data_IF_693237080372
#
_entry.id   IF_693237080372
#
_cell.length_a   1.000
_cell.length_b   1.000
_cell.length_c   1.000
_cell.angle_alpha   90.00
_cell.angle_beta   90.00
_cell.angle_gamma   90.00
#
_symmetry.space_group_name_H-M   'P 1'
#
loop_
_entity.id
_entity.type
_entity.pdbx_description
1 polymer ?
#
# COMPACT_ATOMS: atom_id res chain seq x y z
N UNK A 1 46.72 2.82 6.33
CA UNK A 1 45.79 3.41 5.55
C UNK A 1 44.31 3.10 4.32
N UNK A 2 44.57 1.87 3.52
CA UNK A 2 43.93 1.08 3.09
C UNK A 2 42.68 0.66 3.96
N UNK A 3 42.42 0.13 5.08
CA UNK A 3 41.21 -0.39 5.71
C UNK A 3 40.63 1.12 6.14
N UNK A 4 40.71 2.27 6.49
CA UNK A 4 40.11 3.54 6.74
C UNK A 4 39.38 3.39 5.51
N UNK A 5 40.03 3.88 4.68
CA UNK A 5 39.93 4.11 2.89
C UNK A 5 38.32 3.67 2.66
N UNK A 6 38.39 2.06 2.59
CA UNK A 6 37.58 0.83 2.80
C UNK A 6 36.04 1.10 3.03
N UNK A 7 36.33 1.67 4.99
CA UNK A 7 35.28 1.66 5.55
C UNK A 7 34.57 3.05 4.99
N UNK A 8 35.32 3.76 5.12
CA UNK A 8 35.02 5.34 5.06
C UNK A 8 34.15 4.89 3.32
N UNK A 9 34.70 4.33 2.59
CA UNK A 9 33.65 3.59 1.24
C UNK A 9 32.71 3.31 1.31
N UNK A 10 32.61 2.20 2.17
CA UNK A 10 31.09 1.56 2.75
C UNK A 10 30.63 2.47 3.20
N UNK A 11 30.30 3.25 4.22
CA UNK A 11 29.42 4.03 4.66
C UNK A 11 29.01 4.83 3.87
N UNK A 12 29.78 5.66 2.83
CA UNK A 12 28.88 6.23 2.19
C UNK A 12 27.73 5.76 0.93
N UNK A 13 28.57 4.46 0.90
CA UNK A 13 27.76 3.25 -0.16
C UNK A 13 26.16 3.24 0.62
N UNK A 14 26.54 2.55 1.76
CA UNK A 14 25.28 2.64 2.86
C UNK A 14 24.31 3.86 3.22
N UNK A 15 24.83 4.89 2.98
CA UNK A 15 24.19 6.13 3.37
C UNK A 15 23.36 6.27 2.31
N UNK A 16 23.99 6.41 1.17
CA UNK A 16 23.46 6.75 -0.44
C UNK A 16 22.21 5.77 -0.64
N UNK A 17 22.48 4.04 -0.43
CA UNK A 17 21.75 3.41 -0.22
C UNK A 17 20.36 3.43 0.16
N UNK A 18 21.10 4.09 1.82
CA UNK A 18 19.81 4.22 2.49
C UNK A 18 18.85 5.38 2.39
N UNK A 19 19.59 6.30 1.96
CA UNK A 19 18.55 7.59 0.91
C UNK A 19 17.33 7.13 0.28
N UNK A 20 18.18 6.12 -0.93
CA UNK A 20 17.26 5.41 -2.36
C UNK A 20 16.37 4.89 -1.79
N UNK A 21 16.46 4.01 -0.59
CA UNK A 21 15.22 3.48 -0.25
C UNK A 21 14.40 4.25 0.60
N UNK A 22 14.42 5.29 0.99
CA UNK A 22 13.67 5.72 1.55
C UNK A 22 12.76 6.28 0.52
N UNK A 23 12.98 6.95 -0.68
CA UNK A 23 12.42 7.19 -1.67
C UNK A 23 11.74 5.88 -2.57
N UNK A 24 12.03 5.27 -2.66
CA UNK A 24 11.14 3.66 -3.32
C UNK A 24 10.29 3.32 -2.55
N UNK A 25 10.72 3.05 -0.83
CA UNK A 25 9.38 2.83 0.15
C UNK A 25 8.44 4.11 -0.08
N UNK A 26 8.60 5.31 -0.43
CA UNK A 26 7.48 5.81 -0.71
C UNK A 26 6.80 5.68 -2.08
N UNK A 27 7.51 5.77 -2.71
CA UNK A 27 6.65 5.26 -3.89
C UNK A 27 6.13 4.00 -3.99
N UNK A 28 6.96 2.95 -3.28
CA UNK A 28 5.42 1.84 -3.04
C UNK A 28 4.12 2.56 -2.22
N UNK A 29 4.30 2.74 -0.99
CA UNK A 29 3.05 3.47 -0.57
C UNK A 29 2.30 3.98 -1.17
N UNK A 30 2.64 5.08 -2.05
CA UNK A 30 1.87 5.80 -3.05
C UNK A 30 1.42 4.88 -4.72
N UNK A 31 2.16 3.31 -4.75
CA UNK A 31 1.72 2.59 -5.55
C UNK A 31 0.42 2.27 -5.25
N UNK A 32 0.35 1.37 -3.74
CA UNK A 32 -0.76 0.51 -2.96
C UNK A 32 -1.16 1.73 -2.76
N UNK A 33 -1.64 2.77 -2.61
CA UNK A 33 -2.98 3.75 -2.67
C UNK A 33 -3.61 3.70 -3.58
N UNK A 34 -2.69 4.16 -4.90
CA UNK A 34 -3.19 3.93 -6.11
C UNK A 34 -4.26 2.82 -6.53
N UNK A 35 -3.07 2.01 -6.37
CA UNK A 35 -3.69 0.10 -6.61
C UNK A 35 -4.77 0.02 -6.11
N UNK A 36 -5.20 0.20 -4.71
CA UNK A 36 -6.29 -0.11 -3.90
C UNK A 36 -7.66 0.93 -4.37
N UNK A 37 -7.18 2.28 -4.89
CA UNK A 37 -8.39 2.96 -5.29
C UNK A 37 -9.00 2.26 -6.46
N UNK A 38 -7.71 1.96 -7.91
CA UNK A 38 -8.04 1.70 -8.76
C UNK A 38 -8.89 -0.10 -8.52
N UNK A 39 -8.37 -0.93 -7.54
CA UNK A 39 -9.62 -1.94 -7.21
C UNK A 39 -10.72 -1.35 -6.68
N UNK A 40 -10.99 -0.78 -5.64
CA UNK A 40 -12.24 -0.08 -5.37
C UNK A 40 -13.08 0.49 -6.99
N UNK A 41 -12.62 1.15 -7.21
CA UNK A 41 -13.27 2.07 -8.73
C UNK A 41 -14.02 0.86 -9.43
N UNK A 42 -13.24 -0.16 -9.91
CA UNK A 42 -13.53 -1.26 -10.36
C UNK A 42 -15.10 -1.86 -10.11
N UNK A 43 -14.72 -2.23 -8.45
CA UNK A 43 -15.57 -3.03 -7.89
C UNK A 43 -16.79 -2.31 -7.50
N UNK A 44 -17.00 -0.53 -7.30
CA UNK A 44 -17.93 0.19 -7.23
C UNK A 44 -18.50 -0.14 -8.73
N UNK A 45 -18.08 -0.12 -9.81
CA UNK A 45 -18.77 -0.20 -11.27
C UNK A 45 -19.68 -1.68 -11.08
N UNK A 46 -19.07 -2.70 -11.13
CA UNK A 46 -19.21 -4.10 -11.06
C UNK A 46 -20.79 -4.38 -9.76
N UNK A 47 -20.79 -3.57 -8.82
CA UNK A 47 -22.14 -3.72 -7.59
C UNK A 47 -22.89 -2.78 -8.15
N UNK A 48 -23.22 -1.82 -9.09
CA UNK A 48 -24.06 -0.96 -9.93
C UNK A 48 -24.35 -2.09 -10.52
N UNK A 49 -23.83 -2.64 -11.69
CA UNK A 49 -24.14 -3.57 -12.81
C UNK A 49 -24.83 -4.86 -12.34
N UNK A 50 -24.14 -5.71 -11.30
CA UNK A 50 -24.41 -6.61 -11.33
C UNK A 50 -26.02 -6.66 -10.42
N UNK A 51 -26.37 -7.83 -10.25
CA UNK A 51 -27.35 -8.37 -10.03
C UNK A 51 -27.87 -9.38 -9.09
N UNK A 52 -28.40 -9.63 -7.97
CA UNK A 52 -28.51 -10.89 -7.18
C UNK A 52 -29.66 -10.59 -6.29
N UNK A 53 -30.20 -11.92 -5.74
CA UNK A 53 -32.09 -11.56 -5.49
C UNK A 53 -32.83 -10.41 -5.44
N UNK A 54 -33.23 -10.12 -6.63
CA UNK A 54 -34.09 -9.72 -7.80
C UNK A 54 -33.61 -7.80 -7.44
N UNK A 55 -32.04 -7.44 -7.32
CA UNK A 55 -31.78 -6.18 -6.71
C UNK A 55 -30.12 -5.93 -7.42
N UNK A 56 -29.61 -4.76 -7.28
CA UNK A 56 -28.28 -4.79 -7.30
C UNK A 56 -27.45 -4.83 -6.32
N UNK A 57 -26.24 -5.19 -6.58
CA UNK A 57 -25.72 -5.58 -5.40
C UNK A 57 -25.40 -4.09 -4.52
N UNK A 58 -25.23 -2.94 -5.66
CA UNK A 58 -25.13 -2.09 -4.82
C UNK A 58 -26.39 -1.58 -3.34
N UNK A 59 -27.30 -2.10 -3.70
CA UNK A 59 -28.63 -1.87 -2.91
C UNK A 59 -28.57 -2.63 -1.68
N UNK A 60 -27.63 -3.19 -1.41
CA UNK A 60 -27.30 -4.23 0.13
C UNK A 60 -26.75 -3.27 1.19
N UNK A 61 -27.35 -2.85 2.25
CA UNK A 61 -26.68 -2.08 2.95
C UNK A 61 -25.56 -2.56 3.90
N UNK A 62 -25.47 -4.10 3.89
CA UNK A 62 -23.46 -4.60 3.96
C UNK A 62 -22.74 -4.12 2.82
N UNK A 63 -23.11 -4.09 1.51
CA UNK A 63 -22.45 -4.27 0.66
C UNK A 63 -21.79 -2.44 0.49
N UNK A 64 -22.93 -1.37 1.23
CA UNK A 64 -22.51 0.05 0.98
C UNK A 64 -21.52 0.19 2.38
N UNK A 65 -21.69 -0.05 3.68
CA UNK A 65 -20.87 -0.20 4.33
C UNK A 65 -19.28 -0.43 4.29
N UNK A 66 -19.16 -1.52 3.61
CA UNK A 66 -17.94 -2.53 3.42
C UNK A 66 -17.41 -1.42 2.30
N UNK A 67 -18.29 -0.81 1.47
CA UNK A 67 -17.28 0.16 0.21
C UNK A 67 -16.66 0.93 1.01
N UNK A 68 -18.13 2.00 1.91
CA UNK A 68 -17.49 3.24 2.36
C UNK A 68 -16.60 3.00 3.78
N UNK A 69 -16.11 1.74 4.01
CA UNK A 69 -15.25 1.58 5.16
C UNK A 69 -14.20 1.31 4.58
N UNK A 70 -13.22 0.99 3.43
CA UNK A 70 -12.52 0.70 2.45
C UNK A 70 -12.05 1.98 1.67
N UNK A 71 -13.27 3.02 1.12
CA UNK A 71 -13.01 4.47 0.64
C UNK A 71 -12.74 5.49 1.51
N UNK A 72 -12.97 5.22 3.23
CA UNK A 72 -11.89 5.78 4.21
C UNK A 72 -10.59 5.55 4.34
N UNK A 73 -10.38 3.89 4.66
CA UNK A 73 -9.52 3.74 4.54
C UNK A 73 -8.42 3.97 3.58
N UNK A 74 -8.38 3.91 2.27
CA UNK A 74 -8.10 4.96 0.68
C UNK A 74 -7.72 5.99 1.68
N UNK A 75 -8.88 6.82 1.89
CA UNK A 75 -8.44 8.40 1.76
C UNK A 75 -7.39 8.76 3.13
N UNK A 76 -7.76 8.12 4.03
CA UNK A 76 -7.03 8.40 5.44
C UNK A 76 -5.49 7.85 5.05
N UNK A 77 -5.09 7.03 4.38
CA UNK A 77 -3.92 6.55 3.99
C UNK A 77 -3.41 7.11 2.79
N UNK A 78 -4.05 7.73 2.03
CA UNK A 78 -3.62 8.86 0.92
C UNK A 78 -3.68 10.37 1.69
N UNK A 79 -3.70 10.57 2.31
CA UNK A 79 -3.96 11.63 3.48
C UNK A 79 -2.61 12.07 3.77
N UNK A 80 -1.91 10.79 4.50
CA UNK A 80 -0.78 10.38 5.35
C UNK A 80 0.24 10.59 4.38
N UNK A 81 0.34 9.66 3.35
CA UNK A 81 1.60 9.95 1.97
C UNK A 81 1.54 11.08 1.31
N UNK A 82 0.29 12.33 1.33
CA UNK A 82 0.27 13.29 0.79
C UNK A 82 1.60 14.29 1.55
N UNK A 83 1.08 14.35 2.48
CA UNK A 83 1.92 14.85 3.98
C UNK A 83 3.53 14.82 3.50
N UNK A 84 4.09 13.37 3.22
CA UNK A 84 5.05 12.83 3.08
C UNK A 84 5.90 13.84 2.11
N UNK A 85 5.03 13.77 0.92
CA UNK A 85 5.51 14.09 -0.47
C UNK A 85 6.66 15.00 -0.37
N UNK A 86 6.12 16.55 0.08
CA UNK A 86 6.81 17.88 0.02
C UNK A 86 7.59 17.56 0.81
N UNK A 87 7.28 17.11 2.21
CA UNK A 87 8.73 17.25 3.18
C UNK A 87 9.98 16.52 2.76
N UNK A 88 9.54 15.05 1.78
CA UNK A 88 10.70 14.33 1.14
C UNK A 88 11.56 15.09 0.22
N UNK A 89 10.38 15.90 -0.99
CA UNK A 89 11.01 17.10 -1.97
C UNK A 89 12.09 18.18 -1.37
N UNK A 90 12.18 18.50 0.17
CA UNK A 90 12.85 19.56 0.79
C UNK A 90 13.85 18.36 1.59
N UNK A 91 14.06 17.65 1.21
CA UNK A 91 15.49 16.53 1.73
C UNK A 91 15.39 16.18 2.77
N UNK A 92 13.76 16.28 3.86
CA UNK A 92 14.26 15.64 5.20
C UNK A 92 14.24 14.16 5.79
N UNK A 93 15.04 13.64 6.76
CA UNK A 93 15.34 12.53 6.62
C UNK A 93 13.61 11.74 7.06
N UNK A 94 13.34 11.05 6.37
CA UNK A 94 11.58 10.43 6.88
C UNK A 94 11.46 9.12 7.16
N UNK A 95 12.80 8.30 7.54
CA UNK A 95 13.04 6.81 7.60
C UNK A 95 11.77 6.44 8.53
N UNK A 96 11.52 7.03 9.72
CA UNK A 96 10.32 6.44 10.28
C UNK A 96 8.78 6.70 9.80
N UNK A 97 8.71 8.10 9.37
CA UNK A 97 7.21 7.88 8.37
C UNK A 97 7.25 7.37 7.24
N UNK A 98 8.10 7.08 6.27
CA UNK A 98 8.23 6.12 5.10
C UNK A 98 7.81 5.31 5.46
N UNK A 99 8.76 4.45 6.60
CA UNK A 99 8.20 3.17 7.02
C UNK A 99 7.29 2.77 7.06
N UNK A 100 6.04 3.78 8.25
CA UNK A 100 5.31 3.83 8.37
C UNK A 100 3.85 3.81 7.15
N UNK A 101 4.42 4.73 5.93
CA UNK A 101 3.46 4.76 5.14
C UNK A 101 3.95 3.58 4.17
N UNK A 102 4.78 2.92 4.30
CA UNK A 102 5.06 1.66 3.04
C UNK A 102 4.09 0.62 3.48
N UNK A 103 4.22 0.10 4.83
CA UNK A 103 4.01 -1.15 5.61
C UNK A 103 2.10 -1.15 5.83
N UNK A 104 1.77 0.06 5.99
CA UNK A 104 0.65 1.02 6.23
C UNK A 104 -0.36 0.86 4.88
N UNK A 105 0.03 0.99 4.09
CA UNK A 105 -0.46 1.64 2.58
C UNK A 105 -0.67 -0.10 2.18
N UNK A 106 0.55 -0.68 2.38
CA UNK A 106 0.51 -2.09 1.61
C UNK A 106 -0.67 -3.18 2.36
N UNK A 107 -0.75 -3.08 3.34
CA UNK A 107 -1.67 -3.65 4.71
C UNK A 107 -2.87 -3.70 4.00
N UNK A 108 -3.41 -1.99 4.17
CA UNK A 108 -4.59 -1.40 3.13
C UNK A 108 -4.78 -1.75 2.06
N UNK A 109 -3.74 -1.68 1.26
CA UNK A 109 -4.15 -2.37 -0.62
C UNK A 109 -4.69 -3.88 -0.23
N UNK A 110 -3.99 -4.61 0.42
CA UNK A 110 -4.64 -6.27 0.35
C UNK A 110 -5.88 -6.35 1.25
N UNK A 111 -5.97 -5.69 1.65
CA UNK A 111 -7.32 -5.83 2.51
C UNK A 111 -8.29 -5.12 1.63
N UNK A 112 -8.47 -4.12 1.04
CA UNK A 112 -9.36 -3.63 -0.13
C UNK A 112 -8.96 -4.44 -1.51
N UNK A 113 -7.82 -5.21 -1.92
CA UNK A 113 -8.43 -6.14 -3.10
C UNK A 113 -9.21 -7.06 -2.51
N UNK A 114 -8.55 -7.89 -1.32
CA UNK A 114 -9.28 -9.15 -0.74
C UNK A 114 -11.01 -8.76 -0.52
N UNK A 115 -11.34 -7.92 0.15
CA UNK A 115 -12.55 -7.81 0.64
C UNK A 115 -13.55 -6.95 -1.15
N UNK A 116 -12.70 -6.42 -1.83
CA UNK A 116 -13.42 -6.06 -3.40
C UNK A 116 -13.23 -7.35 -4.19
N UNK A 117 -12.57 -8.43 -3.93
CA UNK A 117 -12.92 -9.33 -4.19
C UNK A 117 -13.75 -9.89 -4.23
N UNK A 118 -14.06 -10.53 -3.05
CA UNK A 118 -15.35 -11.32 -2.69
C UNK A 118 -16.54 -10.04 -2.95
N UNK A 119 -16.69 -9.70 -3.21
CA UNK A 119 -17.77 -8.96 -3.86
C UNK A 119 -18.32 -9.26 -5.14
N UNK A 120 -17.00 -9.93 -5.87
CA UNK A 120 -16.93 -10.40 -7.49
C UNK A 120 -17.81 -11.94 -7.00
N UNK A 121 -17.60 -12.51 -6.03
CA UNK A 121 -17.94 -13.97 -5.82
C UNK A 121 -16.88 -15.03 -6.88
N UNK A 122 -17.37 -15.82 -7.35
CA UNK A 122 -16.74 -16.65 -8.22
C UNK A 122 -15.90 -15.80 -9.38
N UNK A 123 -16.79 -15.08 -10.01
CA UNK A 123 -15.74 -13.86 -10.71
C UNK A 123 -15.00 -13.12 -10.58
N UNK A 124 -14.45 -12.99 -9.30
CA UNK A 124 -13.63 -12.76 -8.77
C UNK A 124 -12.16 -13.51 -8.74
N UNK A 125 -12.48 -14.68 -8.72
CA UNK A 125 -11.40 -15.97 -8.97
C UNK A 125 -10.71 -16.03 -10.53
N UNK A 126 -11.73 -15.48 -11.27
CA UNK A 126 -11.33 -15.54 -12.94
C UNK A 126 -10.30 -14.58 -13.36
N UNK A 127 -9.20 -15.04 -14.23
CA UNK A 127 -8.52 -14.35 -14.65
C UNK A 127 -9.00 -13.10 -15.58
N UNK A 128 -9.51 -13.74 -16.38
CA UNK A 128 -10.67 -12.62 -16.89
C UNK A 128 -10.66 -11.09 -16.53
N UNK A 129 -11.24 -11.28 -15.35
CA UNK A 129 -11.82 -9.82 -14.57
C UNK A 129 -10.27 -9.58 -13.49
N UNK A 130 -10.20 -8.33 -13.54
CA UNK A 130 -8.97 -7.44 -13.27
C UNK A 130 -8.78 -7.29 -12.10
N UNK A 131 -9.92 -7.76 -10.78
CA UNK A 131 -9.79 -7.28 -9.57
C UNK A 131 -9.18 -9.11 -9.23
N UNK A 132 -9.02 -10.12 -10.27
CA UNK A 132 -7.74 -11.24 -9.51
C UNK A 132 -6.66 -10.91 -9.77
N UNK A 133 -5.94 -9.76 -10.29
CA UNK A 133 -4.81 -9.48 -10.80
C UNK A 133 -4.45 -8.35 -9.69
N UNK A 134 -5.34 -7.77 -9.26
CA UNK A 134 -4.98 -6.84 -8.30
C UNK A 134 -4.84 -7.34 -6.56
N UNK A 135 -5.99 -8.40 -6.53
CA UNK A 135 -5.78 -9.12 -5.36
C UNK A 135 -4.18 -10.01 -5.52
N UNK A 136 -3.59 -10.96 -6.64
CA UNK A 136 -2.31 -10.83 -6.84
C UNK A 136 -0.89 -10.30 -6.45
N UNK A 137 -1.33 -9.30 -6.88
CA UNK A 137 -0.01 -7.96 -7.03
C UNK A 137 -0.36 -7.19 -5.76
N UNK A 138 -0.88 -7.04 -5.22
CA UNK A 138 -1.05 -6.38 -3.92
C UNK A 138 -0.71 -7.41 -2.32
N UNK A 139 -0.70 -8.99 -2.87
CA UNK A 139 -0.01 -9.81 -1.66
C UNK A 139 1.70 -9.44 -1.63
N UNK A 140 1.83 -9.30 -2.93
CA UNK A 140 4.29 -8.89 -2.86
C UNK A 140 4.09 -7.35 -1.94
N UNK A 141 3.30 -6.66 -2.32
CA UNK A 141 3.76 -5.45 -1.72
C UNK A 141 4.00 -5.22 0.09
N UNK A 142 3.43 -6.25 0.27
CA UNK A 142 3.91 -6.57 1.99
C UNK A 142 5.28 -7.09 1.81
N UNK A 143 6.27 -7.56 0.75
CA UNK A 143 7.15 -8.05 0.82
C UNK A 143 8.66 -7.18 0.19
N UNK A 144 8.21 -6.66 -1.04
CA UNK A 144 9.58 -6.09 -1.77
C UNK A 144 9.77 -4.78 -1.15
N UNK A 145 10.80 -3.76 -1.49
CA UNK A 145 11.04 -2.51 -0.85
C UNK A 145 11.45 -2.89 0.78
N UNK A 146 11.40 -4.51 1.22
CA UNK A 146 11.45 -4.64 2.72
C UNK A 146 10.01 -4.95 3.43
N UNK A 147 10.32 -6.19 3.97
CA UNK A 147 9.14 -6.76 4.45
C UNK A 147 8.42 -5.90 5.51
N UNK A 148 7.37 -6.20 5.77
CA UNK A 148 5.71 -5.01 6.66
C UNK A 148 6.57 -5.61 7.92
N UNK A 149 7.32 -6.50 8.46
CA UNK A 149 7.92 -7.16 9.92
C UNK A 149 9.19 -5.79 9.90
N UNK A 150 10.32 -6.05 8.69
CA UNK A 150 11.13 -4.99 8.89
C UNK A 150 10.77 -3.54 8.71
N UNK A 151 9.73 -3.12 8.17
CA UNK A 151 9.36 -1.52 8.31
C UNK A 151 8.92 -0.97 10.14
N UNK A 152 8.08 -2.52 10.80
CA UNK A 152 8.06 -2.41 11.80
C UNK A 152 9.46 -1.82 12.83
N UNK A 153 10.19 -3.04 13.19
CA UNK A 153 11.20 -2.80 13.37
C UNK A 153 12.25 -1.54 13.08
N UNK A 154 12.16 -0.48 11.67
CA UNK A 154 12.77 0.01 11.65
C UNK A 154 11.96 1.63 12.56
N UNK A 155 10.87 1.10 12.64
CA UNK A 155 10.38 2.23 13.42
C UNK A 155 10.08 2.18 14.88
N UNK A 156 10.15 0.87 15.39
CA UNK A 156 10.53 0.55 16.54
C UNK A 156 11.85 0.99 16.88
N UNK A 157 12.59 0.61 16.20
CA UNK A 157 14.22 1.75 17.12
C UNK A 157 14.20 2.72 16.53
N UNK A 158 13.20 3.67 15.92
CA UNK A 158 13.22 5.37 15.91
C UNK A 158 12.33 5.88 17.33
N UNK A 159 11.67 4.54 17.83
CA UNK A 159 10.50 4.61 18.98
C UNK A 159 11.56 4.78 20.42
N UNK A 160 12.74 3.88 19.96
CA UNK A 160 13.61 3.95 21.47
C UNK A 160 13.51 2.54 22.23
N UNK A 161 12.29 1.86 21.58
CA UNK A 161 12.47 0.12 21.98
C UNK A 161 13.08 -0.70 20.98
#
# INVERSE_FOLDING_TARGET
LHLSLRRQRQMCIRDSMMQNLQQERLFLALGAVAHASGALKHTLDYVKSRKAFGQELSRFQHIRFELAELATKIQVTQSFIDDLIPRHMQGEELTREVSMAKYWASDVEFEVCDRCLQLFGGYGYMSEYPISRYFLDARVQRIYGGTNEIMKELIARQLGI
#
